data_IF_075566071742
#
_entry.id   IF_075566071742
#
_cell.length_a   1.000
_cell.length_b   1.000
_cell.length_c   1.000
_cell.angle_alpha   90.00
_cell.angle_beta   90.00
_cell.angle_gamma   90.00
#
_symmetry.space_group_name_H-M   'P 1'
#
loop_
_entity.id
_entity.type
_entity.pdbx_description
1 polymer ?
#
# COMPACT_ATOMS: atom_id res chain seq x y z
N UNK A 1 -29.19 -51.17 37.57
CA UNK A 1 -28.55 -51.44 36.03
C UNK A 1 -28.79 -50.33 35.46
N UNK A 2 -28.21 -50.35 34.39
CA UNK A 2 -27.94 -49.35 33.72
C UNK A 2 -27.39 -48.34 33.94
N UNK A 3 -26.69 -47.39 33.77
CA UNK A 3 -25.96 -45.87 33.71
C UNK A 3 -25.91 -45.71 32.14
N UNK A 4 -26.36 -44.68 31.76
CA UNK A 4 -26.26 -44.25 30.05
C UNK A 4 -25.09 -43.44 30.05
N UNK A 5 -24.36 -44.22 29.28
CA UNK A 5 -22.54 -43.93 28.90
C UNK A 5 -22.40 -42.89 27.56
N UNK A 6 -22.45 -42.04 27.32
CA UNK A 6 -21.70 -41.07 26.16
C UNK A 6 -22.47 -41.37 24.88
N UNK A 7 -23.07 -40.13 24.87
CA UNK A 7 -23.19 -39.17 23.37
C UNK A 7 -23.52 -37.95 24.19
N UNK A 8 -23.34 -36.58 23.71
CA UNK A 8 -22.47 -36.26 22.64
C UNK A 8 -21.72 -34.61 23.59
N UNK A 9 -20.80 -35.09 23.55
CA UNK A 9 -19.46 -33.98 23.86
C UNK A 9 -18.52 -33.91 22.64
N UNK A 10 -19.23 -33.84 21.34
CA UNK A 10 -18.03 -33.73 20.43
C UNK A 10 -18.33 -33.08 19.42
N UNK A 11 -18.48 -31.59 20.08
CA UNK A 11 -19.16 -30.39 19.39
C UNK A 11 -18.09 -29.39 19.38
N UNK A 12 -16.78 -29.88 19.82
CA UNK A 12 -15.53 -28.93 19.68
C UNK A 12 -15.17 -28.62 18.27
N UNK A 13 -15.55 -28.79 17.74
CA UNK A 13 -15.01 -28.74 15.61
C UNK A 13 -14.71 -27.15 15.53
N UNK A 14 -13.38 -26.73 16.18
CA UNK A 14 -13.18 -25.60 15.57
C UNK A 14 -13.39 -25.19 13.94
N UNK A 15 -14.59 -25.04 13.65
CA UNK A 15 -14.76 -24.41 12.41
C UNK A 15 -14.20 -22.60 12.63
N UNK A 16 -12.86 -22.79 12.26
CA UNK A 16 -12.43 -21.30 12.02
C UNK A 16 -13.24 -21.30 10.41
N UNK A 17 -14.37 -20.81 11.00
CA UNK A 17 -15.31 -20.24 9.88
C UNK A 17 -14.40 -19.06 9.10
N UNK A 18 -13.46 -19.51 7.82
CA UNK A 18 -13.07 -18.32 7.15
C UNK A 18 -13.91 -17.90 6.50
N UNK A 19 -14.90 -16.87 7.20
CA UNK A 19 -15.77 -15.64 6.25
C UNK A 19 -15.41 -15.33 5.65
N UNK A 20 -15.44 -15.81 4.26
CA UNK A 20 -15.50 -14.82 3.44
C UNK A 20 -16.54 -13.72 3.91
N UNK A 21 -15.55 -12.51 3.84
CA UNK A 21 -16.56 -11.14 4.16
C UNK A 21 -17.18 -10.94 2.84
N UNK A 22 -17.95 -10.75 2.71
CA UNK A 22 -19.29 -11.28 1.48
C UNK A 22 -18.85 -10.27 0.60
N UNK A 23 -18.30 -9.12 0.93
CA UNK A 23 -18.16 -8.10 -0.20
C UNK A 23 -16.56 -7.37 -0.01
N UNK A 24 -15.52 -7.83 0.01
CA UNK A 24 -14.26 -7.18 0.71
C UNK A 24 -13.47 -7.83 0.76
N UNK A 25 -12.16 -7.42 0.76
CA UNK A 25 -11.01 -7.99 1.25
C UNK A 25 -10.46 -7.75 2.53
N UNK A 26 -10.13 -8.17 3.78
CA UNK A 26 -9.35 -8.00 4.82
C UNK A 26 -7.68 -7.66 4.57
N UNK A 27 -7.23 -6.49 5.42
CA UNK A 27 -6.11 -6.04 5.30
C UNK A 27 -5.66 -5.40 6.37
N UNK A 28 -5.22 -6.34 6.95
CA UNK A 28 -4.79 -5.90 8.65
C UNK A 28 -6.26 -5.94 9.61
N UNK A 29 -6.23 -4.84 10.44
CA UNK A 29 -8.03 -4.58 11.04
C UNK A 29 -8.79 -3.75 9.85
N UNK A 30 -8.56 -3.38 8.60
CA UNK A 30 -9.33 -3.43 7.51
C UNK A 30 -10.23 -3.84 6.67
N UNK A 31 -11.80 -3.73 6.27
CA UNK A 31 -12.16 -4.46 5.27
C UNK A 31 -12.27 -3.04 3.80
N UNK A 32 -11.58 -3.52 2.91
CA UNK A 32 -11.26 -2.93 1.35
C UNK A 32 -12.53 -3.58 0.79
N UNK A 33 -13.84 -2.45 0.11
CA UNK A 33 -14.47 -3.23 -0.75
C UNK A 33 -13.63 -3.59 -2.25
N UNK A 34 -14.13 -4.47 -2.93
CA UNK A 34 -13.38 -4.58 -4.16
C UNK A 34 -12.97 -3.29 -5.69
N UNK A 35 -12.11 -3.40 -5.59
CA UNK A 35 -11.28 -2.05 -6.67
C UNK A 35 -9.72 -2.22 -6.03
N UNK A 36 -9.69 -0.91 -6.09
CA UNK A 36 -8.11 -0.22 -6.23
C UNK A 36 -8.34 0.98 -5.17
N UNK A 37 -7.47 0.73 -4.28
CA UNK A 37 -7.58 1.71 -2.81
C UNK A 37 -5.87 2.29 -2.61
N UNK A 38 -5.81 3.74 -2.07
CA UNK A 38 -4.84 4.07 -1.70
C UNK A 38 -4.60 3.95 -0.53
N UNK A 39 -3.39 3.44 0.40
CA UNK A 39 -3.03 3.16 1.51
C UNK A 39 -1.91 4.53 2.44
N UNK A 40 -2.24 5.09 3.09
CA UNK A 40 -1.23 6.03 3.72
C UNK A 40 -0.92 5.93 5.20
N UNK A 41 -0.96 4.43 5.28
CA UNK A 41 -0.59 3.79 6.97
C UNK A 41 0.77 3.69 6.55
N UNK A 42 1.42 3.40 5.86
CA UNK A 42 2.77 3.22 5.14
C UNK A 42 2.85 4.94 4.83
N UNK A 43 4.48 4.92 5.19
CA UNK A 43 5.07 6.23 4.29
C UNK A 43 6.39 5.57 3.47
N UNK A 44 6.61 6.00 2.43
CA UNK A 44 5.46 6.34 1.63
C UNK A 44 4.11 5.39 1.23
N UNK A 45 3.66 6.25 0.85
CA UNK A 45 1.99 5.63 -0.06
C UNK A 45 2.01 4.23 -0.40
N UNK A 46 1.09 3.19 -0.32
CA UNK A 46 0.75 1.99 -0.87
C UNK A 46 -0.61 2.07 -1.55
N UNK A 47 -0.44 1.34 -3.04
CA UNK A 47 -1.67 1.02 -3.73
C UNK A 47 -1.65 -1.10 -3.08
N UNK A 48 -3.03 -0.99 -2.91
CA UNK A 48 -4.01 -1.93 -2.65
C UNK A 48 -5.44 -2.30 -3.60
N UNK A 49 -5.12 -3.54 -4.18
CA UNK A 49 -6.16 -3.65 -4.92
C UNK A 49 -6.73 -5.12 -4.48
N UNK A 50 -7.91 -4.68 -4.26
CA UNK A 50 -8.85 -5.99 -3.59
C UNK A 50 -9.11 -6.69 -4.71
N UNK A 51 -9.41 -7.65 -5.14
CA UNK A 51 -9.88 -8.83 -6.01
C UNK A 51 -11.64 -9.35 -5.41
N UNK A 52 -12.34 -9.59 -6.42
CA UNK A 52 -13.68 -10.02 -6.34
C UNK A 52 -13.39 -11.35 -5.66
N UNK A 53 -12.45 -12.13 -6.14
CA UNK A 53 -12.02 -13.18 -5.16
C UNK A 53 -11.71 -13.37 -3.76
N UNK A 54 -11.21 -11.75 -3.60
CA UNK A 54 -10.90 -11.77 -1.84
C UNK A 54 -9.52 -11.80 -2.17
N UNK A 55 -8.79 -11.55 -2.95
CA UNK A 55 -7.49 -11.48 -3.37
C UNK A 55 -7.04 -10.27 -2.72
N UNK A 56 -6.17 -10.07 -2.30
CA UNK A 56 -4.91 -8.74 -2.31
C UNK A 56 -3.98 -8.92 -2.90
N UNK A 57 -3.84 -7.53 -4.01
CA UNK A 57 -2.13 -6.70 -4.28
C UNK A 57 -1.48 -6.03 -3.63
N UNK A 58 -0.81 -6.19 -3.45
CA UNK A 58 -0.23 -4.57 -2.72
C UNK A 58 0.82 -3.97 -4.25
N UNK A 59 0.97 -2.71 -3.77
CA UNK A 59 2.01 -2.53 -4.67
C UNK A 59 2.60 -0.83 -4.13
N UNK A 60 4.24 -1.33 -3.76
CA UNK A 60 4.83 0.16 -2.90
C UNK A 60 5.02 1.28 -4.08
N UNK A 61 5.49 1.92 -3.31
CA UNK A 61 6.14 3.15 -4.13
C UNK A 61 7.14 2.84 -4.55
N UNK A 62 7.49 3.06 -6.20
CA UNK A 62 9.04 3.09 -6.83
C UNK A 62 10.12 3.71 -6.39
N UNK A 63 11.01 3.36 -6.55
CA UNK A 63 12.41 3.59 -5.96
C UNK A 63 12.57 5.19 -6.67
N UNK A 64 13.18 5.88 -5.75
CA UNK A 64 13.18 7.35 -6.49
C UNK A 64 14.62 7.15 -7.55
N UNK A 65 14.51 7.16 -8.35
CA UNK A 65 15.59 6.77 -9.51
C UNK A 65 15.13 7.20 -10.86
N UNK A 66 15.91 7.62 -11.48
CA UNK A 66 15.79 8.49 -12.82
C UNK A 66 15.99 7.42 -14.09
N UNK A 67 15.07 7.41 -15.18
CA UNK A 67 15.20 6.01 -15.82
C UNK A 67 16.62 6.65 -17.23
N UNK A 68 17.22 6.08 -17.98
CA UNK A 68 18.20 5.77 -18.58
C UNK A 68 18.97 6.70 -17.98
N UNK A 69 19.89 6.32 -16.97
CA UNK A 69 21.09 6.56 -16.00
C UNK A 69 21.36 8.28 -15.85
N UNK A 70 20.24 9.32 -16.26
CA UNK A 70 20.24 10.59 -15.80
C UNK A 70 20.72 10.40 -13.94
N UNK A 71 21.15 12.00 -13.97
CA UNK A 71 21.45 11.62 -12.48
C UNK A 71 20.26 12.94 -11.67
N UNK A 72 20.11 12.15 -10.55
CA UNK A 72 19.13 12.41 -9.86
C UNK A 72 19.32 14.02 -9.60
N UNK A 73 19.01 14.66 -9.56
CA UNK A 73 19.40 16.20 -9.01
C UNK A 73 18.08 16.95 -7.79
N UNK A 74 17.30 16.17 -7.47
CA UNK A 74 16.28 16.38 -6.62
C UNK A 74 15.19 15.21 -6.40
N UNK A 75 13.96 15.47 -5.51
CA UNK A 75 13.43 14.96 -5.04
C UNK A 75 11.74 15.70 -5.27
N UNK A 76 11.02 15.44 -5.30
CA UNK A 76 9.47 15.95 -5.10
C UNK A 76 8.53 15.23 -3.93
N UNK A 77 8.35 15.93 -2.92
CA UNK A 77 7.99 15.06 -2.06
C UNK A 77 7.14 14.62 -1.91
N UNK A 78 6.80 13.22 -0.82
CA UNK A 78 5.10 12.17 -0.75
C UNK A 78 4.30 13.86 -0.83
N UNK A 79 3.21 13.52 -0.93
CA UNK A 79 1.75 13.55 -1.16
C UNK A 79 0.69 12.82 -0.30
N UNK A 80 0.29 13.23 0.55
CA UNK A 80 -0.56 12.29 1.46
C UNK A 80 -2.28 12.52 1.11
N UNK A 81 -1.97 14.23 0.14
CA UNK A 81 -3.55 14.39 0.03
C UNK A 81 -3.86 13.80 -1.80
N UNK A 82 -3.05 13.05 -2.22
CA UNK A 82 -3.13 12.30 -3.53
C UNK A 82 -3.59 10.69 -3.75
N UNK A 83 -4.24 9.85 -4.97
CA UNK A 83 -4.11 8.84 -4.91
C UNK A 83 -2.10 8.26 -5.45
N UNK A 84 -2.18 7.35 -4.76
CA UNK A 84 -1.30 6.39 -5.58
C UNK A 84 -1.42 6.71 -7.21
N UNK A 85 -0.38 6.59 -8.09
CA UNK A 85 1.19 6.85 -7.52
C UNK A 85 1.68 8.09 -7.45
N UNK A 86 0.46 9.37 -7.68
CA UNK A 86 1.17 10.76 -7.19
C UNK A 86 1.16 10.82 -5.79
N UNK A 87 0.70 10.24 -4.61
CA UNK A 87 1.56 10.04 -3.47
C UNK A 87 2.64 9.76 -3.34
N UNK A 88 3.21 9.05 -3.89
CA UNK A 88 4.85 8.54 -3.72
C UNK A 88 5.62 10.12 -4.05
N UNK A 89 7.02 9.76 -3.25
CA UNK A 89 8.15 10.67 -3.50
C UNK A 89 8.23 10.68 -5.17
N UNK A 90 9.11 11.77 -6.02
CA UNK A 90 9.45 11.16 -7.28
C UNK A 90 10.52 12.22 -7.54
N UNK A 91 12.10 11.42 -8.70
CA UNK A 91 13.11 11.84 -8.87
C UNK A 91 12.24 13.20 -9.40
N UNK A 92 13.51 13.87 -9.09
CA UNK A 92 13.54 15.37 -10.41
C UNK A 92 14.74 14.85 -11.00
N UNK A 93 14.86 14.93 -11.98
CA UNK A 93 15.84 14.35 -13.26
C UNK A 93 16.61 15.22 -13.87
N UNK A 94 17.66 15.34 -14.13
CA UNK A 94 18.75 16.17 -14.93
C UNK A 94 17.95 16.39 -16.69
N UNK A 95 17.76 17.21 -16.83
CA UNK A 95 17.19 17.63 -18.59
C UNK A 95 15.85 17.22 -18.41
N UNK A 96 15.05 16.99 -17.17
CA UNK A 96 13.63 16.91 -17.45
C UNK A 96 12.62 17.72 -17.32
N UNK A 97 11.40 18.37 -17.70
CA UNK A 97 10.92 19.14 -17.40
C UNK A 97 9.74 18.65 -16.50
N UNK A 98 9.49 19.72 -15.16
CA UNK A 98 8.30 19.42 -14.05
C UNK A 98 7.80 20.64 -13.75
N UNK A 99 6.20 20.39 -14.41
CA UNK A 99 5.26 21.32 -14.11
C UNK A 99 4.78 21.48 -12.91
N UNK A 100 5.06 20.59 -12.14
CA UNK A 100 4.34 20.57 -10.79
C UNK A 100 5.66 21.59 -9.30
N UNK A 101 6.66 21.94 -10.20
CA UNK A 101 8.25 22.47 -9.60
C UNK A 101 8.25 23.81 -9.99
N UNK A 102 7.57 23.86 -11.42
CA UNK A 102 8.17 25.44 -11.73
C UNK A 102 7.45 26.65 -10.91
N UNK A 103 6.86 26.55 -9.77
CA UNK A 103 6.43 27.28 -9.21
C UNK A 103 6.58 27.69 -7.31
N UNK A 104 7.85 26.69 -7.05
CA UNK A 104 9.39 26.84 -6.12
C UNK A 104 10.36 26.72 -6.31
N UNK A 105 10.95 27.74 -5.53
CA UNK A 105 12.41 27.71 -5.70
C UNK A 105 13.10 26.84 -5.00
N UNK A 106 14.20 25.51 -5.83
CA UNK A 106 14.38 24.21 -5.26
C UNK A 106 15.23 24.55 -4.08
N UNK A 107 14.95 23.94 -2.66
CA UNK A 107 15.87 23.55 -2.00
C UNK A 107 16.92 22.20 -2.53
N UNK A 108 17.98 22.31 -3.07
CA UNK A 108 19.55 21.64 -2.84
C UNK A 108 19.66 20.71 -1.68
N UNK A 109 19.07 19.70 -1.13
CA UNK A 109 20.29 19.48 -0.19
C UNK A 109 21.33 19.44 -0.59
N UNK A 110 22.30 20.75 0.29
CA UNK A 110 23.66 21.00 0.17
C UNK A 110 23.97 19.71 0.73
N UNK A 111 24.73 18.91 -0.50
CA UNK A 111 25.08 17.49 -0.10
C UNK A 111 26.73 17.65 0.06
N UNK A 112 26.91 18.04 1.05
CA UNK A 112 28.10 18.47 1.86
C UNK A 112 29.11 17.21 1.65
N UNK A 113 30.21 17.54 0.47
CA UNK A 113 31.13 16.72 0.85
C UNK A 113 32.15 17.31 1.72
N UNK A 114 32.22 16.68 2.75
CA UNK A 114 33.55 16.96 3.56
C UNK A 114 34.30 15.37 3.06
#
# INVERSE_FOLDING_TARGET
MKGYICAILLICGGMVYSEKVRDGCLFGSDVFSVGIHTIHTTTPCSLLACKPNGQIITASCPLVACNDEKEVIGIIAARSDKPYPDCCIKPICKGTYYPEVDDKPYHFPEIGFE
#
